data_IF_382167428384
#
_entry.id   IF_382167428384
#
_cell.length_a   1.000
_cell.length_b   1.000
_cell.length_c   1.000
_cell.angle_alpha   90.00
_cell.angle_beta   90.00
_cell.angle_gamma   90.00
#
_symmetry.space_group_name_H-M   'P 1'
#
loop_
_entity.id
_entity.type
_entity.pdbx_description
1 polymer ?
#
# COMPACT_ATOMS: atom_id res chain seq x y z
N UNK A 1 55.42 31.26 -1.38
CA UNK A 1 55.73 29.39 -0.96
C UNK A 1 54.54 29.21 -0.18
N UNK A 2 53.45 28.20 -0.95
CA UNK A 2 52.06 28.19 -0.79
C UNK A 2 52.00 26.87 -0.05
N UNK A 3 51.22 27.05 1.20
CA UNK A 3 51.17 26.12 2.75
C UNK A 3 49.49 25.44 2.13
N UNK A 4 49.20 25.90 0.84
CA UNK A 4 48.04 25.39 0.27
C UNK A 4 47.99 23.86 -0.31
N UNK A 5 48.73 23.93 -1.16
CA UNK A 5 49.18 22.55 -2.19
C UNK A 5 49.38 21.07 -1.14
N UNK A 6 49.75 21.25 -0.24
CA UNK A 6 49.92 20.24 0.50
C UNK A 6 48.81 19.43 1.29
N UNK A 7 47.78 19.74 1.90
CA UNK A 7 46.36 19.66 2.17
C UNK A 7 45.15 19.57 1.33
N UNK A 8 45.44 19.45 -0.41
CA UNK A 8 44.36 19.00 -1.36
C UNK A 8 44.62 17.89 -1.70
N UNK A 9 46.32 17.28 -1.67
CA UNK A 9 46.40 15.90 -2.23
C UNK A 9 46.04 15.00 -1.25
N UNK A 10 45.53 15.13 0.20
CA UNK A 10 45.15 14.31 1.08
C UNK A 10 44.15 13.80 1.15
N UNK A 11 42.86 14.88 0.61
CA UNK A 11 41.53 14.60 0.97
C UNK A 11 41.17 13.35 -0.62
N UNK A 12 41.91 13.21 -1.48
CA UNK A 12 41.65 12.51 -2.69
C UNK A 12 41.98 11.18 -2.45
N UNK A 13 42.31 10.36 -1.47
CA UNK A 13 43.20 9.46 -1.22
C UNK A 13 41.99 8.40 -0.55
N UNK A 14 40.97 9.17 -0.42
CA UNK A 14 39.78 8.59 0.31
C UNK A 14 38.76 7.79 -0.17
N UNK A 15 38.72 8.03 -1.60
CA UNK A 15 38.10 7.70 -2.92
C UNK A 15 38.44 5.82 -3.33
N UNK A 16 39.21 5.15 -2.77
CA UNK A 16 39.81 3.41 -3.25
C UNK A 16 40.03 3.08 -2.14
N UNK A 17 38.78 2.55 -0.94
CA UNK A 17 38.87 1.43 -0.41
C UNK A 17 37.39 1.03 -1.07
N UNK A 18 36.98 0.53 -2.06
CA UNK A 18 36.00 -0.58 -2.16
C UNK A 18 36.25 -1.37 -0.94
N UNK A 19 35.93 -1.22 -0.27
CA UNK A 19 35.83 -2.60 0.50
C UNK A 19 34.57 -3.04 -0.38
N UNK A 20 34.73 -4.16 -0.85
CA UNK A 20 33.51 -5.49 -0.89
C UNK A 20 32.57 -5.21 0.00
N UNK A 21 31.25 -4.66 -0.49
CA UNK A 21 30.19 -5.05 -0.14
C UNK A 21 29.89 -6.03 0.19
N UNK A 22 30.20 -6.56 1.57
CA UNK A 22 30.05 -8.28 1.59
C UNK A 22 28.78 -8.41 1.64
N UNK A 23 28.36 -9.31 0.62
CA UNK A 23 26.91 -9.72 0.37
C UNK A 23 26.11 -9.26 1.42
N UNK A 24 25.20 -8.51 1.46
CA UNK A 24 24.30 -7.73 1.82
C UNK A 24 23.41 -8.94 1.89
N UNK A 25 23.00 -9.87 2.63
CA UNK A 25 21.78 -11.06 2.52
C UNK A 25 20.11 -10.28 2.92
N UNK A 26 19.39 -10.03 1.73
CA UNK A 26 17.95 -9.90 2.01
C UNK A 26 17.55 -10.96 3.37
N UNK A 27 17.96 -12.04 2.71
CA UNK A 27 17.20 -12.98 3.84
C UNK A 27 17.61 -12.62 5.45
N UNK A 28 18.63 -11.79 5.50
CA UNK A 28 19.26 -11.36 7.17
C UNK A 28 18.29 -10.65 7.54
N UNK A 29 18.53 -9.49 6.59
CA UNK A 29 17.47 -8.36 7.10
C UNK A 29 15.50 -9.13 7.11
N UNK A 30 15.24 -10.13 6.08
CA UNK A 30 13.90 -10.24 6.20
C UNK A 30 13.96 -10.91 7.62
N UNK A 31 15.01 -11.94 8.19
CA UNK A 31 15.02 -12.61 9.60
C UNK A 31 14.87 -11.56 10.69
N UNK A 32 15.35 -10.67 10.99
CA UNK A 32 15.71 -9.71 12.04
C UNK A 32 14.58 -8.62 11.89
N UNK A 33 14.39 -8.30 10.42
CA UNK A 33 12.71 -7.78 10.87
C UNK A 33 11.16 -8.58 11.08
N UNK A 34 11.38 -9.69 10.71
CA UNK A 34 10.12 -10.83 11.08
C UNK A 34 10.25 -10.62 12.69
N UNK A 35 11.39 -11.09 13.16
CA UNK A 35 12.00 -11.80 14.69
C UNK A 35 11.56 -10.26 15.43
N UNK A 36 11.93 -9.22 14.83
CA UNK A 36 11.71 -8.33 15.71
C UNK A 36 10.30 -7.67 15.87
N UNK A 37 9.18 -7.99 14.95
CA UNK A 37 8.08 -7.26 14.37
C UNK A 37 6.87 -8.50 14.98
N UNK A 38 7.41 -9.52 14.78
CA UNK A 38 6.71 -11.06 15.60
C UNK A 38 6.45 -10.63 16.77
N UNK A 39 8.12 -10.43 17.58
CA UNK A 39 8.07 -10.74 18.90
C UNK A 39 7.25 -8.86 19.56
N UNK A 40 7.31 -7.99 18.67
CA UNK A 40 6.43 -6.82 19.32
C UNK A 40 4.43 -7.06 19.12
N UNK A 41 4.74 -7.85 18.07
CA UNK A 41 3.49 -8.09 17.80
C UNK A 41 3.04 -9.23 19.28
N UNK A 42 3.40 -10.02 19.86
CA UNK A 42 2.66 -11.02 20.83
C UNK A 42 2.83 -9.86 21.88
N UNK A 43 3.83 -8.83 22.01
CA UNK A 43 3.35 -7.86 23.31
C UNK A 43 2.70 -6.90 23.67
N UNK A 44 2.33 -6.17 22.15
CA UNK A 44 1.75 -5.17 22.11
C UNK A 44 0.38 -5.23 21.64
N UNK A 45 0.21 -6.21 21.06
CA UNK A 45 -1.61 -6.33 20.13
C UNK A 45 -2.54 -6.11 21.23
N UNK A 46 -3.71 -5.67 20.83
CA UNK A 46 -4.74 -5.33 21.71
C UNK A 46 -5.58 -6.80 22.48
N UNK A 47 -5.16 -7.57 21.52
CA UNK A 47 -6.09 -8.78 21.66
C UNK A 47 -4.85 -9.72 22.48
N UNK A 48 -3.98 -9.32 22.88
CA UNK A 48 -2.68 -10.27 23.32
C UNK A 48 -3.23 -11.17 24.30
N UNK A 49 -4.19 -10.47 25.45
CA UNK A 49 -4.46 -11.53 26.66
C UNK A 49 -5.42 -13.03 26.19
N UNK A 50 -5.59 -12.90 24.73
CA UNK A 50 -6.91 -13.82 24.05
C UNK A 50 -5.67 -14.53 23.25
N UNK A 51 -4.69 -14.66 23.13
CA UNK A 51 -3.41 -15.43 22.71
C UNK A 51 -3.71 -17.07 23.42
N UNK A 52 -3.25 -18.02 22.68
CA UNK A 52 -3.11 -18.84 23.60
C UNK A 52 -1.70 -19.03 23.79
N UNK A 53 -0.91 -19.95 24.64
CA UNK A 53 0.20 -19.98 25.62
C UNK A 53 1.34 -20.16 24.43
N UNK A 54 0.79 -20.80 23.95
CA UNK A 54 1.75 -21.51 22.63
C UNK A 54 1.73 -20.62 21.12
N UNK A 55 0.69 -19.68 21.28
CA UNK A 55 0.76 -18.86 20.10
C UNK A 55 1.72 -18.43 19.03
N UNK A 56 1.39 -19.25 18.02
CA UNK A 56 3.52 -19.49 16.67
C UNK A 56 3.64 -20.04 17.48
N UNK A 57 3.57 -21.94 16.99
CA UNK A 57 4.54 -22.55 17.18
C UNK A 57 5.31 -22.38 16.27
N UNK A 58 6.93 -23.30 16.81
CA UNK A 58 7.81 -22.68 16.29
C UNK A 58 7.68 -23.24 14.68
N UNK A 59 7.14 -24.49 14.15
CA UNK A 59 6.43 -24.70 13.45
C UNK A 59 6.19 -23.59 12.30
N UNK A 60 4.90 -23.20 13.24
CA UNK A 60 4.30 -21.91 12.00
C UNK A 60 5.04 -20.81 11.92
N UNK A 61 5.88 -20.37 12.76
CA UNK A 61 6.87 -19.09 12.54
C UNK A 61 7.89 -19.55 11.74
N UNK A 62 8.42 -20.52 11.12
CA UNK A 62 9.52 -20.89 10.37
C UNK A 62 8.94 -21.11 8.95
N UNK A 63 7.41 -21.50 8.90
CA UNK A 63 6.81 -21.60 7.51
C UNK A 63 6.71 -20.42 7.08
N UNK A 64 6.54 -19.18 8.38
CA UNK A 64 6.13 -17.88 7.57
C UNK A 64 7.35 -17.28 7.34
N UNK A 65 8.43 -17.59 8.04
CA UNK A 65 9.81 -16.89 7.35
C UNK A 65 10.09 -17.47 6.31
N UNK A 66 9.97 -18.97 5.76
CA UNK A 66 10.09 -19.54 4.61
C UNK A 66 9.05 -18.72 3.83
N UNK A 67 8.24 -18.14 3.82
CA UNK A 67 7.54 -17.69 2.84
C UNK A 67 7.73 -16.23 2.59
N UNK A 68 8.35 -16.06 3.66
CA UNK A 68 8.83 -14.14 3.55
C UNK A 68 10.07 -14.16 2.81
N UNK A 69 10.99 -14.87 2.84
CA UNK A 69 12.42 -15.00 2.11
C UNK A 69 11.75 -15.25 0.65
N UNK A 70 10.71 -16.35 0.05
CA UNK A 70 10.54 -16.47 -1.16
C UNK A 70 9.88 -15.33 -1.82
N UNK A 71 9.02 -15.06 -0.97
CA UNK A 71 8.11 -13.07 -1.18
C UNK A 71 9.33 -11.84 -1.40
N UNK A 72 9.76 -11.95 -0.61
CA UNK A 72 10.85 -10.90 -0.52
C UNK A 72 10.32 -9.97 0.94
N UNK A 73 11.25 -8.87 0.86
CA UNK A 73 10.99 -7.68 1.85
C UNK A 73 9.24 -7.30 2.11
N UNK A 74 9.02 -7.39 0.60
CA UNK A 74 7.78 -6.58 0.44
C UNK A 74 6.64 -7.33 1.00
N UNK A 75 6.55 -8.68 0.83
CA UNK A 75 5.53 -9.60 1.28
C UNK A 75 6.35 -9.81 2.35
N UNK A 76 7.14 -9.86 3.26
CA UNK A 76 7.22 -9.79 4.79
C UNK A 76 6.55 -8.28 5.52
N UNK A 77 6.88 -7.20 4.81
CA UNK A 77 6.41 -6.17 5.29
C UNK A 77 4.87 -6.20 4.89
N UNK A 78 3.98 -6.68 4.01
CA UNK A 78 2.33 -6.26 4.05
C UNK A 78 2.03 -7.31 4.81
N UNK A 79 2.87 -8.63 5.31
CA UNK A 79 2.28 -9.60 6.02
C UNK A 79 2.30 -9.57 7.54
N UNK A 80 3.67 -8.61 7.78
CA UNK A 80 3.59 -7.60 9.37
C UNK A 80 2.22 -7.22 9.51
N UNK A 81 1.96 -5.91 8.42
CA UNK A 81 0.94 -4.60 8.24
C UNK A 81 -0.28 -5.70 8.56
N UNK A 82 -0.86 -6.71 8.23
CA UNK A 82 -1.73 -7.43 7.50
C UNK A 82 -2.17 -8.48 9.66
N UNK A 83 -0.74 -8.63 10.02
CA UNK A 83 -0.72 -9.58 11.01
C UNK A 83 -0.75 -8.00 12.79
N UNK A 84 -0.33 -6.86 11.84
CA UNK A 84 -0.34 -6.20 13.44
C UNK A 84 -2.09 -4.99 13.40
N UNK A 85 -2.59 -5.29 12.02
CA UNK A 85 -4.12 -4.60 12.14
C UNK A 85 -4.83 -5.10 13.86
N UNK A 86 -4.80 -4.03 14.37
CA UNK A 86 -5.84 -3.61 15.79
C UNK A 86 -7.03 -4.22 15.72
N UNK A 87 -7.82 -4.40 14.42
CA UNK A 87 -9.07 -4.97 14.32
C UNK A 87 -9.78 -6.31 13.96
N UNK A 88 -8.33 -6.94 13.86
CA UNK A 88 -8.47 -8.81 13.53
C UNK A 88 -7.30 -9.47 14.50
N UNK A 89 -8.32 -10.43 14.74
CA UNK A 89 -7.17 -11.60 15.46
C UNK A 89 -6.13 -12.36 14.77
N UNK A 90 -4.62 -11.84 15.10
CA UNK A 90 -3.73 -11.82 14.50
C UNK A 90 -3.63 -13.85 14.39
N UNK A 91 -4.11 -14.63 15.52
CA UNK A 91 -3.97 -16.24 14.91
C UNK A 91 -4.39 -16.58 13.70
N UNK A 92 -6.19 -15.97 13.51
CA UNK A 92 -6.71 -16.58 12.35
C UNK A 92 -6.48 -15.69 11.36
N UNK A 93 -5.24 -14.60 11.38
CA UNK A 93 -5.01 -13.90 10.00
C UNK A 93 -3.21 -14.72 9.92
N UNK A 94 -3.02 -15.11 10.81
CA UNK A 94 -1.52 -16.01 10.28
C UNK A 94 -1.84 -17.00 9.57
N UNK A 95 -3.05 -18.17 10.17
CA UNK A 95 -3.59 -19.34 10.01
C UNK A 95 -4.01 -18.92 8.39
N UNK A 96 -4.15 -17.95 8.09
CA UNK A 96 -5.00 -17.50 6.65
C UNK A 96 -3.79 -17.38 5.80
N UNK A 97 -2.37 -16.63 6.24
CA UNK A 97 -1.17 -16.79 5.46
C UNK A 97 -0.76 -17.99 5.14
N UNK A 98 -0.59 -18.71 6.03
CA UNK A 98 0.39 -20.28 6.35
C UNK A 98 -0.59 -21.23 5.20
N UNK A 99 -1.73 -21.01 4.62
CA UNK A 99 -2.63 -21.58 4.21
C UNK A 99 -2.34 -21.17 2.44
N UNK A 100 -2.04 -20.21 2.38
CA UNK A 100 -2.08 -19.48 0.83
C UNK A 100 -1.51 -20.35 -0.20
N UNK A 101 -2.19 -20.87 -0.75
CA UNK A 101 -1.74 -21.85 -1.92
C UNK A 101 -0.93 -21.02 -2.82
N UNK A 102 0.68 -21.78 -3.22
CA UNK A 102 1.41 -20.81 -4.19
C UNK A 102 2.26 -22.17 -4.65
N UNK A 103 2.61 -21.93 -5.90
CA UNK A 103 2.98 -23.08 -6.84
C UNK A 103 4.40 -22.73 -6.00
N UNK A 104 4.99 -24.28 -5.60
CA UNK A 104 6.41 -24.57 -5.02
C UNK A 104 7.40 -24.51 -6.15
N UNK A 105 7.18 -24.52 -7.16
CA UNK A 105 8.12 -25.09 -8.17
C UNK A 105 8.19 -22.78 -8.88
N UNK A 106 7.32 -21.82 -8.54
CA UNK A 106 7.56 -20.68 -9.16
C UNK A 106 8.75 -19.96 -8.21
N UNK A 107 9.87 -19.60 -8.82
CA UNK A 107 11.28 -18.61 -8.12
C UNK A 107 10.61 -17.38 -8.41
N UNK A 108 9.26 -16.60 -8.86
CA UNK A 108 8.96 -15.38 -8.77
C UNK A 108 8.51 -14.80 -7.34
N UNK A 109 9.19 -13.82 -7.14
CA UNK A 109 8.56 -13.25 -5.68
C UNK A 109 6.84 -12.41 -5.82
N UNK A 110 7.33 -12.29 -7.36
CA UNK A 110 5.46 -11.55 -7.63
C UNK A 110 4.40 -12.15 -7.75
N UNK A 111 4.55 -13.91 -7.50
CA UNK A 111 3.66 -14.77 -7.76
C UNK A 111 3.11 -15.08 -5.55
N UNK A 112 4.45 -14.51 -5.05
CA UNK A 112 4.11 -14.60 -3.62
C UNK A 112 2.90 -13.55 -3.30
N UNK A 113 3.28 -12.33 -3.81
CA UNK A 113 2.60 -10.78 -3.58
C UNK A 113 1.06 -11.10 -4.14
N UNK A 114 1.21 -11.76 -5.58
CA UNK A 114 -0.15 -11.83 -6.21
C UNK A 114 -1.18 -12.34 -5.29
N UNK A 115 -0.39 -13.70 -4.92
CA UNK A 115 -1.47 -14.54 -3.54
C UNK A 115 -1.39 -13.66 -2.27
N UNK A 116 -0.79 -13.14 -2.26
CA UNK A 116 -1.09 -12.31 -0.81
C UNK A 116 -2.14 -11.09 -1.28
N UNK A 117 -1.80 -10.60 -1.91
CA UNK A 117 -3.29 -9.29 -2.72
C UNK A 117 -4.43 -9.57 -2.94
N UNK A 118 -4.47 -11.07 -3.66
CA UNK A 118 -5.83 -11.55 -4.23
C UNK A 118 -6.34 -12.29 -2.46
N UNK A 119 -5.80 -12.17 -1.88
CA UNK A 119 -6.38 -13.09 -0.14
C UNK A 119 -6.61 -11.56 0.11
N UNK A 120 -6.27 -10.71 0.51
CA UNK A 120 -6.57 -9.13 0.81
C UNK A 120 -7.48 -8.52 0.49
N UNK A 121 -7.83 -8.77 -1.01
CA UNK A 121 -8.66 -7.75 -1.61
C UNK A 121 -9.85 -9.26 -2.02
N UNK A 122 -9.89 -9.96 -1.48
CA UNK A 122 -10.96 -11.34 -1.39
C UNK A 122 -11.74 -11.10 -0.08
N UNK A 123 -10.74 -10.38 1.18
CA UNK A 123 -11.64 -10.36 2.07
C UNK A 123 -12.25 -9.27 2.46
N UNK A 124 -12.41 -8.23 1.35
CA UNK A 124 -13.22 -6.98 1.64
C UNK A 124 -14.52 -6.86 1.58
N UNK A 125 -15.20 -6.71 2.79
CA UNK A 125 -16.61 -6.77 2.47
C UNK A 125 -17.39 -5.75 1.02
N UNK A 126 -16.74 -5.07 0.93
CA UNK A 126 -17.38 -4.50 -0.35
C UNK A 126 -16.00 -4.13 -1.59
N UNK A 127 -15.87 -5.24 -2.38
CA UNK A 127 -15.03 -5.20 -3.45
C UNK A 127 -14.95 -4.09 -4.11
N UNK A 128 -16.30 -3.71 -4.68
CA UNK A 128 -16.59 -2.64 -5.46
C UNK A 128 -16.12 -1.37 -5.26
N UNK A 129 -16.64 -0.78 -3.86
CA UNK A 129 -16.33 0.08 -3.48
C UNK A 129 -14.87 0.30 -2.97
N UNK A 130 -14.04 -0.64 -2.71
CA UNK A 130 -12.13 -1.21 -2.22
C UNK A 130 -11.85 -0.38 -3.68
N UNK A 131 -12.31 -1.07 -4.76
CA UNK A 131 -11.75 -0.86 -6.25
C UNK A 131 -11.85 0.64 -6.36
N UNK A 132 -12.64 1.02 -6.09
CA UNK A 132 -13.18 2.73 -6.89
C UNK A 132 -12.16 3.73 -5.73
N UNK A 133 -11.67 3.08 -4.53
CA UNK A 133 -11.13 4.35 -3.94
C UNK A 133 -10.18 4.03 -4.34
N UNK A 134 -9.54 2.75 -4.37
CA UNK A 134 -8.04 2.71 -5.00
C UNK A 134 -7.63 2.91 -6.36
N UNK A 135 -8.60 3.05 -6.98
CA UNK A 135 -8.64 3.79 -8.22
C UNK A 135 -8.13 5.42 -8.07
N UNK A 136 -8.99 6.12 -7.23
CA UNK A 136 -9.11 7.43 -7.08
C UNK A 136 -7.21 7.44 -6.20
N UNK A 137 -7.06 6.54 -5.29
CA UNK A 137 -5.63 6.38 -4.56
C UNK A 137 -4.51 6.68 -5.75
N UNK A 138 -4.27 5.69 -6.77
CA UNK A 138 -3.99 5.12 -7.63
C UNK A 138 -3.43 6.05 -8.97
N UNK A 139 -4.62 6.14 -9.32
CA UNK A 139 -5.01 7.29 -10.69
C UNK A 139 -4.55 8.80 -10.43
N UNK A 140 -4.76 9.61 -9.27
CA UNK A 140 -4.46 10.56 -8.84
C UNK A 140 -2.95 11.11 -9.13
N UNK A 141 -3.15 12.64 -9.48
CA UNK A 141 -1.73 12.91 -10.20
C UNK A 141 -2.31 14.61 -9.69
N UNK A 142 -1.25 15.45 -8.70
CA UNK A 142 -1.40 16.61 -8.22
C UNK A 142 -2.51 16.99 -7.47
N UNK A 143 -3.86 16.61 -7.31
CA UNK A 143 -4.30 16.55 -6.07
C UNK A 143 -3.89 15.40 -4.73
N UNK A 144 -3.77 16.50 -3.73
CA UNK A 144 -3.90 15.42 -2.49
C UNK A 144 -5.22 14.58 -2.18
N UNK A 145 -5.05 12.86 -1.45
CA UNK A 145 -5.98 12.34 -1.37
C UNK A 145 -6.18 12.16 -0.37
N UNK A 146 -6.73 12.94 0.41
CA UNK A 146 -7.12 13.05 2.21
C UNK A 146 -8.48 11.83 2.20
N UNK A 147 -8.47 11.14 3.24
CA UNK A 147 -9.81 10.33 3.44
C UNK A 147 -11.20 10.90 3.06
N UNK A 148 -11.27 12.31 3.52
CA UNK A 148 -12.25 13.08 2.95
C UNK A 148 -12.38 13.55 1.84
N UNK A 149 -11.29 13.93 1.52
CA UNK A 149 -11.45 13.84 0.27
C UNK A 149 -11.90 12.78 -0.85
N UNK A 150 -11.17 11.57 -0.82
CA UNK A 150 -12.36 10.66 -1.50
C UNK A 150 -13.51 10.17 -0.77
N UNK A 151 -14.15 10.32 0.22
CA UNK A 151 -15.32 9.95 0.59
C UNK A 151 -16.22 11.21 -0.13
N UNK A 152 -15.71 12.48 -0.30
CA UNK A 152 -16.95 13.15 -1.25
C UNK A 152 -16.84 13.59 -2.24
N UNK A 153 -15.77 12.79 -2.81
CA UNK A 153 -15.21 12.49 -4.65
C UNK A 153 -16.85 11.34 -4.65
N UNK A 154 -16.22 10.09 -3.74
CA UNK A 154 -17.39 8.79 -4.13
C UNK A 154 -18.46 9.25 -4.08
N UNK A 155 -19.21 10.65 -3.11
CA UNK A 155 -20.44 10.75 -2.24
C UNK A 155 -20.96 9.31 -1.94
N UNK A 156 -19.56 8.50 -0.73
CA UNK A 156 -19.88 7.82 -0.06
C UNK A 156 -20.43 8.09 1.63
N UNK A 157 -21.19 7.72 2.18
CA UNK A 157 -21.80 8.71 2.96
C UNK A 157 -20.54 8.41 4.33
N UNK A 158 -20.85 9.45 5.45
CA UNK A 158 -19.44 10.03 6.03
C UNK A 158 -19.38 8.40 6.89
N UNK A 159 -18.04 8.35 6.76
CA UNK A 159 -17.37 7.04 7.86
C UNK A 159 -16.95 5.92 6.69
N UNK A 160 -17.77 5.64 5.78
CA UNK A 160 -17.59 4.92 4.63
C UNK A 160 -16.39 4.29 4.35
N UNK A 161 -16.24 5.37 3.79
CA UNK A 161 -14.57 5.33 3.33
C UNK A 161 -13.23 4.95 4.23
N UNK A 162 -13.26 5.50 5.75
CA UNK A 162 -12.53 5.09 6.73
C UNK A 162 -12.71 3.70 6.80
N UNK A 163 -14.18 2.77 6.99
CA UNK A 163 -13.86 1.41 6.73
C UNK A 163 -13.00 0.36 5.71
N UNK A 164 -13.62 0.74 5.04
CA UNK A 164 -12.53 0.35 3.39
C UNK A 164 -11.25 0.88 3.73
N UNK A 165 -10.61 1.80 3.94
CA UNK A 165 -9.15 1.98 4.29
C UNK A 165 -8.81 0.97 5.61
N UNK A 166 -9.93 0.81 6.36
CA UNK A 166 -9.11 -0.24 7.60
C UNK A 166 -9.17 -1.20 7.60
N UNK A 167 -9.89 -1.74 6.43
CA UNK A 167 -9.89 -3.46 5.40
C UNK A 167 -8.63 -3.26 4.76
N UNK A 168 -8.20 -2.11 4.01
CA UNK A 168 -7.06 -1.70 3.06
C UNK A 168 -5.72 -1.65 3.65
N UNK A 169 -5.49 -1.68 5.06
CA UNK A 169 -4.80 -0.84 5.59
C UNK A 169 -3.08 -1.77 5.78
N UNK A 170 -3.25 -2.86 5.56
CA UNK A 170 -1.65 -3.71 4.92
C UNK A 170 -1.69 -2.91 3.81
N UNK A 171 -1.90 -2.90 2.93
CA UNK A 171 -1.59 -2.02 1.65
C UNK A 171 -1.59 -0.57 1.19
N UNK A 172 -2.41 0.52 2.04
CA UNK A 172 -2.62 1.60 2.23
C UNK A 172 -1.94 2.12 3.49
N UNK A 173 -1.33 3.43 3.47
CA UNK A 173 -1.55 4.48 4.58
C UNK A 173 -2.22 5.48 4.55
N UNK A 174 -3.20 5.29 6.09
CA UNK A 174 -4.37 5.72 6.36
C UNK A 174 -3.82 6.95 7.30
N UNK A 175 -4.26 8.00 7.36
CA UNK A 175 -3.94 8.68 8.03
C UNK A 175 -4.91 8.91 9.55
N UNK A 176 -4.56 9.07 10.76
CA UNK A 176 -5.12 7.88 11.64
C UNK A 176 -6.10 9.37 12.32
N UNK A 177 -6.66 10.47 11.63
CA UNK A 177 -7.69 11.08 12.21
C UNK A 177 -8.45 12.09 10.67
N UNK A 178 -9.32 12.00 10.90
CA UNK A 178 -10.22 12.23 9.45
C UNK A 178 -9.97 14.28 9.39
N UNK A 179 -9.29 14.94 10.63
CA UNK A 179 -8.89 16.26 10.52
C UNK A 179 -7.23 15.79 9.90
N UNK A 180 -6.74 14.85 9.79
CA UNK A 180 -5.22 14.55 9.16
C UNK A 180 -5.58 15.17 7.73
N UNK A 181 -4.58 15.78 7.41
CA UNK A 181 -4.03 16.81 6.15
C UNK A 181 -3.26 15.61 5.08
N UNK A 182 -3.03 14.30 6.05
CA UNK A 182 -2.19 13.29 4.99
C UNK A 182 -3.01 12.80 4.13
N UNK A 183 -2.01 12.04 2.92
CA UNK A 183 -3.01 11.34 1.62
C UNK A 183 -2.58 10.25 1.95
N UNK A 184 -4.40 9.26 1.61
CA UNK A 184 -3.64 8.10 1.44
C UNK A 184 -3.27 7.53 0.22
N UNK A 185 -2.09 6.81 0.34
CA UNK A 185 -1.37 6.20 -0.43
C UNK A 185 -0.76 4.74 -0.55
N UNK A 186 -0.36 4.21 -1.50
CA UNK A 186 0.01 2.49 -1.42
C UNK A 186 1.29 2.66 -0.84
N UNK A 187 1.18 1.83 0.54
CA UNK A 187 2.77 1.38 1.39
C UNK A 187 3.49 0.74 0.02
N UNK A 188 2.78 0.12 -1.38
CA UNK A 188 4.12 -0.09 -2.52
C UNK A 188 3.71 0.07 -3.66
N UNK A 189 4.51 0.46 -4.46
CA UNK A 189 4.49 0.41 -6.19
C UNK A 189 3.40 -1.00 -6.57
N UNK A 190 4.28 -2.27 -5.86
CA UNK A 190 3.82 -3.68 -6.14
C UNK A 190 2.58 -3.66 -6.16
N UNK A 191 1.67 -2.84 -5.49
CA UNK A 191 -0.03 -3.04 -5.29
C UNK A 191 -0.93 -2.12 -6.42
N UNK A 192 0.17 -1.28 -7.07
CA UNK A 192 -0.14 -0.44 -8.27
C UNK A 192 0.02 -1.71 -9.70
N UNK A 193 1.12 -1.85 -9.47
CA UNK A 193 1.83 -2.79 -10.37
C UNK A 193 0.55 -4.01 -10.46
N UNK A 194 -0.19 -4.24 -9.29
CA UNK A 194 -1.04 -5.60 -9.65
C UNK A 194 -1.98 -5.55 -10.27
N UNK A 195 -2.87 -3.92 -9.34
CA UNK A 195 -3.74 -3.94 -10.13
C UNK A 195 -4.14 -3.28 -11.52
N UNK A 196 -3.00 -2.81 -11.91
CA UNK A 196 -3.02 -2.17 -13.44
C UNK A 196 -2.33 -3.70 -14.11
N UNK A 197 -2.20 -4.34 -13.85
CA UNK A 197 -1.96 -5.83 -14.76
C UNK A 197 -3.25 -6.85 -15.11
N UNK A 198 -3.39 -6.83 -15.91
CA UNK A 198 -4.93 -7.82 -15.62
C UNK A 198 -4.45 -9.33 -15.16
N UNK A 199 -3.49 -9.95 -16.04
CA UNK A 199 -2.90 -10.81 -16.30
C UNK A 199 -2.95 -11.49 -14.56
N UNK A 200 -2.08 -10.12 -13.94
CA UNK A 200 -1.95 -10.53 -12.29
C UNK A 200 -3.23 -10.13 -11.27
N UNK A 201 -3.48 -9.12 -12.02
CA UNK A 201 -4.81 -9.08 -11.00
C UNK A 201 -6.25 -10.09 -10.99
N UNK A 202 -6.45 -10.18 -12.43
CA UNK A 202 -7.91 -10.64 -12.74
C UNK A 202 -9.16 -10.17 -11.90
N UNK A 203 -9.89 -10.50 -11.51
CA UNK A 203 -11.49 -9.61 -10.96
C UNK A 203 -10.90 -8.53 -10.35
N UNK A 204 -9.72 -8.40 -10.13
CA UNK A 204 -9.50 -7.00 -8.91
C UNK A 204 -8.32 -6.06 -10.04
N UNK A 205 -8.59 -5.99 -11.42
CA UNK A 205 -7.93 -5.66 -12.72
C UNK A 205 -9.03 -3.74 -12.48
N UNK A 206 -7.92 -3.20 -12.37
CA UNK A 206 -8.57 -1.58 -12.81
C UNK A 206 -7.76 -1.10 -14.18
N UNK A 207 -8.97 -1.71 -14.87
CA UNK A 207 -8.36 -0.85 -16.13
C UNK A 207 -8.66 0.94 -16.78
N UNK A 208 -6.87 1.03 -16.94
CA UNK A 208 -7.00 2.98 -16.97
C UNK A 208 -8.17 3.06 -17.42
N UNK A 209 -8.49 2.85 -18.93
CA UNK A 209 -8.92 3.32 -19.80
C UNK A 209 -10.49 3.27 -19.72
N UNK A 210 -11.18 2.80 -18.57
CA UNK A 210 -12.35 3.04 -18.23
C UNK A 210 -12.33 3.27 -16.85
N UNK A 211 -11.10 3.86 -16.18
CA UNK A 211 -10.88 4.21 -14.56
C UNK A 211 -11.06 5.94 -14.67
N UNK A 212 -10.15 6.36 -15.85
CA UNK A 212 -10.15 7.95 -15.84
C UNK A 212 -11.81 7.95 -16.35
N UNK A 213 -12.75 7.10 -17.05
CA UNK A 213 -14.42 7.86 -17.19
C UNK A 213 -14.75 7.81 -15.87
N UNK A 214 -14.78 6.63 -14.65
CA UNK A 214 -15.30 6.69 -13.71
C UNK A 214 -15.19 8.04 -12.77
N UNK A 215 -13.57 8.11 -12.74
CA UNK A 215 -13.17 9.41 -12.09
C UNK A 215 -14.09 10.59 -12.56
N UNK A 216 -14.32 10.79 -14.02
CA UNK A 216 -14.52 11.94 -14.85
C UNK A 216 -16.19 12.29 -13.92
N UNK A 217 -16.76 10.92 -13.74
CA UNK A 217 -17.90 10.38 -13.62
C UNK A 217 -18.05 11.25 -12.19
N UNK A 218 -17.42 10.38 -11.04
CA UNK A 218 -17.18 10.85 -9.54
C UNK A 218 -17.11 12.87 -9.55
N UNK A 219 -15.85 13.42 -10.04
CA UNK A 219 -15.62 14.40 -10.47
C UNK A 219 -17.13 15.49 -10.58
N UNK A 220 -18.02 14.83 -11.78
CA UNK A 220 -19.29 15.52 -12.12
C UNK A 220 -19.76 15.35 -11.04
N UNK A 221 -20.45 14.35 -10.45
CA UNK A 221 -21.60 14.05 -9.76
C UNK A 221 -21.07 15.02 -8.36
N UNK A 222 -20.05 15.19 -7.96
CA UNK A 222 -19.27 15.85 -7.08
C UNK A 222 -19.43 17.51 -7.27
N UNK A 223 -19.35 17.86 -8.32
CA UNK A 223 -19.73 19.69 -8.82
C UNK A 223 -21.16 19.61 -8.24
N UNK A 224 -21.86 18.73 -8.88
CA UNK A 224 -23.08 18.97 -9.32
C UNK A 224 -23.74 19.14 -7.92
N UNK A 225 -23.12 17.99 -7.12
CA UNK A 225 -23.89 18.47 -5.23
C UNK A 225 -23.39 19.69 -4.92
N UNK A 226 -22.17 20.19 -5.13
CA UNK A 226 -22.03 21.33 -4.47
C UNK A 226 -22.58 22.33 -4.68
N UNK A 227 -22.59 22.73 -6.30
CA UNK A 227 -23.80 23.77 -6.55
C UNK A 227 -25.58 23.99 -5.46
N UNK A 228 -25.47 22.82 -4.98
CA UNK A 228 -27.02 22.97 -4.18
C UNK A 228 -26.32 22.58 -2.86
N UNK A 229 -24.95 23.19 -1.98
CA UNK A 229 -24.53 23.69 -0.64
C UNK A 229 -24.04 24.86 -0.81
N UNK A 230 -24.29 25.95 0.38
CA UNK A 230 -24.17 27.44 0.54
C UNK A 230 -22.49 26.98 0.76
N UNK A 231 -21.69 28.18 0.03
CA UNK A 231 -19.92 27.62 0.59
C UNK A 231 -19.96 28.58 1.57
N UNK A 232 -18.79 27.65 2.27
CA UNK A 232 -18.12 27.72 3.42
C UNK A 232 -16.74 27.98 3.10
N UNK A 233 -16.19 29.15 2.96
CA UNK A 233 -14.58 29.11 2.43
C UNK A 233 -13.68 28.84 1.80
N UNK A 234 -13.99 29.41 0.78
CA UNK A 234 -11.93 29.74 0.67
C UNK A 234 -11.14 28.99 -0.87
N UNK A 235 -11.89 27.55 -1.46
CA UNK A 235 -11.26 26.93 -1.93
C UNK A 235 -12.33 26.40 -3.26
N UNK A 236 -12.08 26.78 -4.35
CA UNK A 236 -13.01 27.12 -5.76
C UNK A 236 -13.06 25.13 -5.82
N UNK A 237 -14.24 24.43 -5.89
CA UNK A 237 -14.61 23.36 -5.93
C UNK A 237 -13.87 22.53 -7.33
N UNK A 238 -13.84 23.53 -8.54
CA UNK A 238 -13.20 22.83 -9.63
C UNK A 238 -11.67 22.71 -9.60
N UNK A 239 -11.27 23.67 -8.50
CA UNK A 239 -9.35 23.97 -8.74
C UNK A 239 -8.91 22.56 -8.01
N UNK A 240 -9.67 21.72 -7.34
CA UNK A 240 -9.49 20.75 -6.02
C UNK A 240 -9.45 19.29 -7.50
N UNK A 241 -10.66 19.18 -7.98
CA UNK A 241 -10.66 18.14 -8.74
C UNK A 241 -10.51 18.29 -10.06
N UNK A 242 -9.78 19.65 -10.67
CA UNK A 242 -9.16 19.75 -12.00
C UNK A 242 -7.72 18.84 -12.81
N UNK A 243 -6.92 18.69 -11.37
CA UNK A 243 -5.61 17.80 -11.47
C UNK A 243 -6.49 16.40 -12.38
N UNK A 244 -7.25 15.95 -11.27
CA UNK A 244 -7.89 14.52 -11.94
C UNK A 244 -8.50 13.98 -13.50
N UNK A 245 -9.59 15.26 -13.92
CA UNK A 245 -9.62 15.23 -15.22
C UNK A 245 -8.61 15.78 -16.05
N UNK A 246 -7.40 16.27 -15.66
CA UNK A 246 -6.29 16.65 -16.87
C UNK A 246 -5.82 15.48 -17.06
N UNK A 247 -5.66 14.68 -16.07
CA UNK A 247 -5.07 13.54 -16.19
C UNK A 247 -5.67 11.82 -17.13
N UNK A 248 -6.82 12.07 -17.37
CA UNK A 248 -7.84 11.24 -18.54
C UNK A 248 -7.28 11.87 -19.64
N UNK A 249 -7.52 13.13 -19.86
CA UNK A 249 -7.23 13.73 -21.03
C UNK A 249 -5.45 13.67 -21.42
N UNK A 250 -4.51 13.53 -20.49
CA UNK A 250 -3.51 13.15 -20.98
C UNK A 250 -3.34 12.20 -21.06
N UNK A 251 -3.97 10.90 -20.33
CA UNK A 251 -3.70 9.64 -20.83
C UNK A 251 -4.08 9.03 -22.40
N UNK A 252 -5.45 9.72 -22.87
CA UNK A 252 -6.01 9.66 -23.74
C UNK A 252 -5.04 9.72 -25.00
N UNK A 253 -4.59 10.90 -24.85
CA UNK A 253 -3.35 11.58 -25.47
C UNK A 253 -2.40 10.75 -25.60
N UNK A 254 -1.86 10.48 -24.72
CA UNK A 254 -0.49 9.35 -24.61
C UNK A 254 -0.52 8.10 -25.40
N UNK A 255 -1.34 7.70 -25.29
CA UNK A 255 -1.94 6.00 -25.16
C UNK A 255 -2.89 6.07 -26.90
N UNK A 256 -3.14 6.84 -27.60
CA UNK A 256 -3.89 6.90 -29.40
C UNK A 256 -4.75 5.74 -29.05
N UNK A 257 -6.25 6.61 -28.71
CA UNK A 257 -7.82 5.73 -29.09
C UNK A 257 -7.35 4.77 -29.88
#
# INVERSE_FOLDING_TARGET
>A
MDWTNAKIHKINDTYSARTPLGFYSSDADIRVFLEYKFGKLKEEHPLKGNFAADWSSHTEYSRLLQLCLQGGFVYASVVMRYLESTWYYPPTRLSAILNLQQDPTSTSSSIYLDALYRHIFSSLANLPQGLDVLTVVILHRGSRMTPKFVEDLLISGQGHVQSILTDLEPLVLVPQSTNDLREVTVCHGSVREFLLDPKRSGRFFIDSSTAYGKLAVFCMKRLRFQQFVPHTEGISPIMDIFPLLSNGLSYRIANGS
#
